data_IF_791620697367
#
_entry.id   IF_791620697367
#
_cell.length_a   1.000
_cell.length_b   1.000
_cell.length_c   1.000
_cell.angle_alpha   90.00
_cell.angle_beta   90.00
_cell.angle_gamma   90.00
#
_symmetry.space_group_name_H-M   'P 1'
#
loop_
_entity.id
_entity.type
_entity.pdbx_description
1 polymer ?
#
# COMPACT_ATOMS: atom_id res chain seq x y z
N UNK A 1 5.27 -23.33 4.14
CA UNK A 1 6.36 -21.86 4.64
C UNK A 1 7.23 -21.80 4.32
N UNK A 2 7.81 -20.50 3.79
CA UNK A 2 9.34 -20.13 3.17
C UNK A 2 9.90 -19.45 4.49
N UNK A 3 11.12 -19.61 5.02
CA UNK A 3 11.96 -18.64 5.81
C UNK A 3 12.41 -17.79 4.93
N UNK A 4 12.54 -16.96 5.61
CA UNK A 4 13.82 -15.39 4.68
C UNK A 4 14.47 -14.55 5.90
N UNK A 5 15.82 -14.63 5.86
CA UNK A 5 16.98 -14.26 6.34
C UNK A 5 17.46 -12.95 5.66
N UNK A 6 17.38 -12.17 6.30
CA UNK A 6 18.05 -10.74 5.83
C UNK A 6 19.00 -10.21 7.21
N UNK A 7 20.12 -9.67 6.93
CA UNK A 7 20.92 -8.30 7.57
C UNK A 7 19.88 -7.15 8.21
N UNK A 8 19.50 -6.54 9.28
CA UNK A 8 18.94 -5.34 9.62
C UNK A 8 20.48 -4.43 10.40
N UNK A 9 20.07 -3.23 9.91
CA UNK A 9 20.99 -2.27 11.15
C UNK A 9 20.40 -2.29 12.71
N UNK A 10 21.45 -1.85 13.12
CA UNK A 10 21.33 -1.69 14.42
C UNK A 10 19.96 -0.75 15.32
N UNK A 11 19.75 0.12 14.63
CA UNK A 11 19.00 0.81 15.04
C UNK A 11 17.25 0.50 14.68
N UNK A 12 17.26 -0.62 13.39
CA UNK A 12 15.89 -1.06 13.25
C UNK A 12 16.04 -2.49 14.07
N UNK A 13 16.76 -3.10 14.33
CA UNK A 13 16.36 -3.91 15.07
C UNK A 13 16.43 -3.41 16.71
N UNK A 14 16.68 -2.21 17.37
CA UNK A 14 16.16 -1.63 18.21
C UNK A 14 14.85 -1.73 18.24
N UNK A 15 14.38 -0.51 17.30
CA UNK A 15 13.08 -0.23 17.04
C UNK A 15 11.76 -1.41 17.18
N UNK A 16 12.44 -2.40 16.02
CA UNK A 16 11.88 -3.88 16.38
C UNK A 16 11.17 -4.70 17.64
N UNK A 17 12.21 -4.62 18.45
CA UNK A 17 12.44 -5.28 19.65
C UNK A 17 11.69 -4.33 20.99
N UNK A 18 11.67 -2.90 20.78
CA UNK A 18 10.66 -2.19 21.37
C UNK A 18 9.30 -2.42 20.98
N UNK A 19 9.13 -2.18 19.59
CA UNK A 19 7.21 -2.89 19.05
C UNK A 19 7.24 -4.35 19.34
N UNK A 20 8.19 -4.97 19.40
CA UNK A 20 8.04 -6.97 20.29
C UNK A 20 7.18 -6.41 21.46
N UNK A 21 8.28 -5.91 22.24
CA UNK A 21 7.62 -5.68 23.96
C UNK A 21 6.31 -4.77 24.00
N UNK A 22 5.78 -3.60 23.55
CA UNK A 22 4.81 -3.53 23.81
C UNK A 22 4.41 -3.77 23.20
N UNK A 23 4.06 -4.31 21.97
CA UNK A 23 2.66 -5.60 21.84
C UNK A 23 2.83 -6.80 22.42
N UNK A 24 3.57 -7.10 22.76
CA UNK A 24 3.95 -8.57 23.81
C UNK A 24 3.19 -9.73 22.93
N UNK A 25 4.21 -9.49 21.46
CA UNK A 25 4.15 -10.86 20.49
C UNK A 25 5.49 -11.48 20.58
N UNK A 26 5.24 -12.78 20.03
CA UNK A 26 6.45 -12.92 19.30
C UNK A 26 7.03 -12.87 18.55
N UNK A 27 8.51 -12.66 18.47
CA UNK A 27 9.18 -11.63 17.11
C UNK A 27 8.79 -12.21 15.40
N UNK A 28 8.42 -13.55 15.35
CA UNK A 28 8.23 -14.10 13.99
C UNK A 28 6.61 -13.62 13.94
N UNK A 29 6.12 -13.35 14.71
CA UNK A 29 4.81 -12.94 14.76
C UNK A 29 4.50 -11.36 14.40
N UNK A 30 5.82 -10.64 15.01
CA UNK A 30 5.48 -8.92 14.97
C UNK A 30 6.56 -8.70 13.48
N UNK A 31 7.54 -9.54 12.90
CA UNK A 31 8.20 -9.56 11.65
C UNK A 31 7.37 -9.43 10.53
N UNK A 32 6.08 -10.70 10.54
CA UNK A 32 5.43 -10.83 9.72
C UNK A 32 3.97 -10.05 9.88
N UNK A 33 3.77 -9.54 10.77
CA UNK A 33 2.66 -8.40 10.77
C UNK A 33 2.91 -7.02 9.97
N UNK A 34 4.60 -6.62 10.47
CA UNK A 34 4.83 -5.63 9.80
C UNK A 34 5.16 -5.80 8.28
N UNK A 35 6.13 -6.86 8.20
CA UNK A 35 6.36 -6.99 6.43
C UNK A 35 4.88 -7.13 5.52
N UNK A 36 4.05 -7.61 6.33
CA UNK A 36 2.22 -7.95 5.83
C UNK A 36 1.41 -6.19 5.41
N UNK A 37 1.77 -5.75 6.55
CA UNK A 37 1.56 -4.25 6.19
C UNK A 37 2.32 -3.40 5.38
N UNK A 38 3.64 -3.76 5.12
CA UNK A 38 4.59 -2.56 4.64
C UNK A 38 4.29 -3.10 2.95
N UNK A 39 3.82 -4.69 2.82
CA UNK A 39 3.13 -5.33 1.36
C UNK A 39 2.52 -4.92 1.02
N UNK A 40 1.70 -4.29 1.62
CA UNK A 40 -0.36 -3.98 1.70
C UNK A 40 -0.12 -2.54 1.16
N UNK A 41 0.74 -1.58 1.47
CA UNK A 41 0.63 -0.25 1.78
C UNK A 41 1.52 -0.16 0.10
N UNK A 42 2.77 -0.56 0.13
CA UNK A 42 3.53 -0.41 -0.95
C UNK A 42 2.58 -0.76 -2.45
N UNK A 43 1.68 -2.02 -2.28
CA UNK A 43 0.39 -2.20 -2.96
C UNK A 43 -0.21 -1.31 -3.38
N UNK A 44 -0.89 -0.85 -2.29
CA UNK A 44 -1.60 0.55 -2.34
C UNK A 44 -0.85 1.78 -3.51
N UNK A 45 0.08 1.80 -2.65
CA UNK A 45 0.77 3.10 -3.38
C UNK A 45 0.80 3.13 -4.94
N UNK A 46 1.46 1.48 -5.02
CA UNK A 46 1.77 1.44 -6.61
C UNK A 46 0.80 1.36 -7.43
N UNK A 47 -0.30 1.09 -6.89
CA UNK A 47 -1.96 1.11 -7.94
C UNK A 47 -2.31 2.12 -8.29
N UNK A 48 -2.31 3.82 -7.14
CA UNK A 48 -2.35 4.24 -7.27
C UNK A 48 -1.64 5.21 -8.28
N UNK A 49 -0.28 5.13 -8.52
CA UNK A 49 1.05 5.37 -9.12
C UNK A 49 0.72 5.22 -10.78
N UNK A 50 0.42 3.96 -10.36
CA UNK A 50 0.01 3.24 -11.99
C UNK A 50 -1.49 3.57 -12.40
N UNK A 51 -2.24 4.40 -12.13
CA UNK A 51 -3.41 4.88 -12.43
C UNK A 51 -3.45 6.45 -12.65
N UNK A 52 -2.70 7.15 -11.70
CA UNK A 52 -2.45 8.58 -12.36
C UNK A 52 -1.63 8.56 -13.01
N UNK A 53 -0.28 7.68 -13.44
CA UNK A 53 0.34 7.68 -14.67
C UNK A 53 -0.53 7.53 -15.80
N UNK A 54 -2.19 6.94 -15.87
CA UNK A 54 -3.02 6.57 -16.87
C UNK A 54 -2.54 5.31 -17.80
N UNK A 55 -1.78 4.37 -16.74
CA UNK A 55 -1.48 2.88 -17.20
C UNK A 55 -2.02 1.70 -16.96
N UNK A 56 -3.03 2.25 -16.39
CA UNK A 56 -4.14 1.27 -16.08
C UNK A 56 -5.51 1.76 -15.80
N UNK A 57 -6.35 1.12 -15.72
CA UNK A 57 -8.14 1.88 -15.84
C UNK A 57 -8.28 1.28 -14.31
N UNK A 58 -9.19 2.34 -13.51
CA UNK A 58 -9.69 2.25 -11.91
C UNK A 58 -9.83 0.63 -11.86
N UNK A 59 -10.69 0.36 -12.40
CA UNK A 59 -10.69 -1.25 -11.90
C UNK A 59 -9.69 -2.04 -11.80
N UNK A 60 -8.55 -1.54 -12.71
CA UNK A 60 -7.20 -2.61 -12.78
C UNK A 60 -6.58 -2.02 -11.56
N UNK A 61 -6.32 -0.89 -11.22
CA UNK A 61 -5.50 -0.60 -10.34
C UNK A 61 -6.48 -0.84 -8.81
N UNK A 62 -7.73 -0.89 -8.95
CA UNK A 62 -8.33 -1.90 -7.62
C UNK A 62 -7.70 -3.32 -7.25
N UNK A 63 -8.08 -3.74 -8.46
CA UNK A 63 -7.18 -5.43 -8.59
C UNK A 63 -5.78 -5.05 -7.71
N UNK A 64 -4.88 -4.26 -7.99
CA UNK A 64 -3.62 -4.18 -8.02
C UNK A 64 -3.31 -3.95 -6.85
N UNK A 65 -4.24 -3.05 -5.92
CA UNK A 65 -4.35 -2.36 -4.88
C UNK A 65 -4.57 -3.71 -3.32
N UNK A 66 -5.47 -4.53 -3.93
CA UNK A 66 -5.68 -5.53 -2.73
C UNK A 66 -6.83 -4.95 -2.05
N UNK A 67 -7.35 -3.63 -2.57
CA UNK A 67 -8.81 -3.25 -2.14
C UNK A 67 -10.13 -3.30 -3.17
N UNK A 68 -11.69 -3.38 -2.43
CA UNK A 68 -12.16 -3.27 -3.05
C UNK A 68 -12.65 -1.53 -3.35
N UNK A 69 -13.19 -1.80 -4.44
CA UNK A 69 -13.62 -0.53 -4.96
C UNK A 69 -13.76 0.72 -4.53
N UNK A 70 -14.79 0.80 -3.60
CA UNK A 70 -15.16 1.76 -2.64
C UNK A 70 -13.60 2.44 -1.36
N UNK A 71 -12.73 1.33 -1.00
CA UNK A 71 -11.89 1.33 0.24
C UNK A 71 -10.92 2.40 -0.97
N UNK A 72 -10.26 1.54 -2.34
CA UNK A 72 -9.68 2.22 -3.09
C UNK A 72 -10.19 3.73 -3.80
N UNK A 73 -11.40 4.49 -3.87
CA UNK A 73 -11.59 5.23 -4.15
C UNK A 73 -11.61 6.22 -2.89
N UNK A 74 -11.59 6.49 -1.57
CA UNK A 74 -11.80 6.87 -0.80
C UNK A 74 -9.77 6.97 -0.38
N UNK A 75 -9.20 5.71 -0.72
CA UNK A 75 -7.68 5.95 -1.05
C UNK A 75 -7.07 6.98 -1.67
N UNK A 76 -7.53 7.27 -2.57
CA UNK A 76 -7.03 8.49 -3.93
C UNK A 76 -7.19 9.82 -3.13
N UNK A 77 -8.89 9.65 -2.37
CA UNK A 77 -8.85 11.03 -1.94
C UNK A 77 -8.18 11.61 -1.24
N UNK A 78 -8.03 10.82 -0.40
CA UNK A 78 -7.03 11.25 0.88
C UNK A 78 -5.99 11.62 0.75
N UNK A 79 -4.95 10.81 -0.12
CA UNK A 79 -3.66 10.99 -0.98
C UNK A 79 -3.75 12.26 -1.95
N UNK A 80 -5.25 12.85 -1.95
CA UNK A 80 -5.72 14.45 -2.94
C UNK A 80 -4.65 14.25 -4.02
N UNK A 81 -4.62 13.15 -4.64
CA UNK A 81 -4.18 12.44 -5.93
C UNK A 81 -4.78 12.67 -7.41
N UNK A 82 -5.37 13.71 -8.34
CA UNK A 82 -6.07 14.09 -9.46
C UNK A 82 -5.59 12.83 -10.39
N UNK A 83 -6.78 11.58 -10.23
CA UNK A 83 -6.66 10.52 -11.02
C UNK A 83 -7.42 10.56 -12.44
N UNK A 84 -8.18 11.55 -12.57
CA UNK A 84 -9.02 11.80 -14.19
C UNK A 84 -7.75 13.16 -14.51
N UNK A 85 -7.85 12.68 -15.76
CA UNK A 85 -7.39 13.77 -16.54
C UNK A 85 -8.54 14.56 -17.11
N UNK A 86 -8.28 15.58 -16.85
CA UNK A 86 -9.33 16.93 -17.16
C UNK A 86 -9.90 16.84 -18.37
N UNK A 87 -9.41 16.28 -19.45
CA UNK A 87 -9.27 16.43 -20.89
C UNK A 87 -10.38 15.28 -21.61
N UNK A 88 -10.54 14.50 -20.18
CA UNK A 88 -11.68 13.10 -20.14
C UNK A 88 -12.84 13.62 -20.00
N UNK A 89 -13.24 14.73 -18.90
CA UNK A 89 -14.22 14.76 -18.65
C UNK A 89 -14.82 16.13 -19.31
N UNK A 90 -13.93 16.74 -19.76
CA UNK A 90 -14.36 17.98 -20.71
C UNK A 90 -15.61 17.03 -22.22
N UNK A 91 -15.27 15.68 -22.60
CA UNK A 91 -15.48 15.23 -23.47
C UNK A 91 -16.74 14.42 -22.89
N UNK A 92 -17.35 14.45 -21.92
CA UNK A 92 -18.38 13.73 -21.29
C UNK A 92 -19.54 14.77 -20.80
N UNK A 93 -19.25 15.95 -20.88
CA UNK A 93 -20.31 16.90 -20.99
C UNK A 93 -20.87 17.96 -21.81
N UNK A 94 -20.18 17.04 -23.28
CA UNK A 94 -20.88 17.71 -24.44
C UNK A 94 -21.96 16.49 -25.03
#
# INVERSE_FOLDING_TARGET
>A
MGVISARIPEDLEKELEEYIKEEKVEKSVAVRKLLSTAIAEWRRDRALKLLSDGKVSFLKAVEISGLDAWSFAEFIEEKKIPWIKTENVLKDLE
#
